data_IF_006200972711
#
_entry.id   IF_006200972711
#
_cell.length_a   1.000
_cell.length_b   1.000
_cell.length_c   1.000
_cell.angle_alpha   90.00
_cell.angle_beta   90.00
_cell.angle_gamma   90.00
#
_symmetry.space_group_name_H-M   'P 1'
#
loop_
_entity.id
_entity.type
_entity.pdbx_description
1 polymer ?
#
# COMPACT_ATOMS: atom_id res chain seq x y z
N UNK A 1 15.70 -10.75 -11.99
CA UNK A 1 15.28 -11.49 -10.66
C UNK A 1 14.91 -10.29 -9.66
N UNK A 2 16.11 -9.40 -9.07
CA UNK A 2 16.50 -8.45 -7.73
C UNK A 2 15.15 -7.44 -7.68
N UNK A 3 14.18 -7.47 -9.03
CA UNK A 3 12.96 -6.43 -9.38
C UNK A 3 12.04 -6.94 -8.50
N UNK A 4 11.87 -8.76 -8.67
CA UNK A 4 10.44 -9.21 -7.66
C UNK A 4 10.68 -9.02 -6.46
N UNK A 5 11.90 -9.45 -6.21
CA UNK A 5 12.57 -9.14 -4.27
C UNK A 5 11.96 -7.60 -3.85
N UNK A 6 12.53 -6.84 -4.72
CA UNK A 6 11.94 -4.96 -4.13
C UNK A 6 10.50 -4.73 -4.38
N UNK A 7 9.71 -5.68 -5.21
CA UNK A 7 8.07 -5.42 -5.18
C UNK A 7 7.65 -6.24 -4.02
N UNK A 8 8.13 -7.60 -3.73
CA UNK A 8 7.70 -8.38 -2.93
C UNK A 8 8.27 -7.62 -1.26
N UNK A 9 8.70 -7.11 -1.29
CA UNK A 9 9.43 -6.19 0.02
C UNK A 9 8.59 -4.76 -0.04
N UNK A 10 8.41 -3.88 -1.14
CA UNK A 10 7.15 -3.12 -1.39
C UNK A 10 5.74 -3.34 -0.55
N UNK A 11 5.27 -4.55 -1.06
CA UNK A 11 3.85 -5.45 -0.43
C UNK A 11 3.85 -5.53 0.68
N UNK A 12 5.41 -6.49 1.61
CA UNK A 12 5.36 -6.26 3.07
C UNK A 12 5.22 -4.89 3.65
N UNK A 13 5.79 -4.00 2.61
CA UNK A 13 6.03 -2.91 3.90
C UNK A 13 4.39 -2.66 3.69
N UNK A 14 3.93 -2.31 2.55
CA UNK A 14 2.19 -1.92 2.64
C UNK A 14 1.69 -2.57 3.74
N UNK A 15 1.55 -4.05 3.62
CA UNK A 15 0.76 -4.58 4.82
C UNK A 15 0.66 -4.08 6.44
N UNK A 16 2.74 -4.19 6.52
CA UNK A 16 2.81 -3.56 7.47
C UNK A 16 2.27 -2.01 7.65
N UNK A 17 1.92 -0.80 7.27
CA UNK A 17 1.18 0.39 7.07
C UNK A 17 -0.13 0.05 7.25
N UNK A 18 -0.72 -0.93 6.70
CA UNK A 18 -2.24 -1.33 6.58
C UNK A 18 -2.83 -1.87 8.34
N UNK A 19 -1.71 -2.75 8.71
CA UNK A 19 -2.11 -3.03 9.92
C UNK A 19 -1.41 -2.78 11.02
N UNK A 20 -0.53 -1.31 11.26
CA UNK A 20 -0.43 -0.38 12.12
C UNK A 20 -1.43 0.34 12.21
N UNK A 21 -1.63 1.10 11.15
CA UNK A 21 -3.34 1.71 11.26
C UNK A 21 -4.08 1.12 11.67
N UNK A 22 -4.97 0.02 11.03
CA UNK A 22 -5.99 -0.95 11.90
C UNK A 22 -5.35 -0.87 13.32
N UNK A 23 -4.22 -1.21 13.59
CA UNK A 23 -4.53 -1.19 15.59
C UNK A 23 -4.21 0.02 15.97
N UNK A 24 -3.78 0.93 15.81
CA UNK A 24 -4.18 2.32 16.06
C UNK A 24 -5.32 3.29 16.11
N UNK A 25 -6.18 2.13 15.12
CA UNK A 25 -7.26 3.24 14.87
C UNK A 25 -8.56 2.08 14.51
N UNK A 26 -8.69 1.54 15.50
CA UNK A 26 -9.68 0.32 15.60
C UNK A 26 -10.97 0.86 14.68
N UNK A 27 -11.31 1.59 15.06
CA UNK A 27 -12.68 2.25 14.39
C UNK A 27 -12.55 1.73 12.80
N UNK A 28 -11.09 2.30 12.14
CA UNK A 28 -11.39 1.41 10.72
C UNK A 28 -10.61 0.23 10.37
N UNK A 29 -10.55 -0.56 11.34
CA UNK A 29 -9.90 -1.51 11.33
C UNK A 29 -11.45 -2.61 10.23
N UNK A 30 -10.47 -3.87 9.58
CA UNK A 30 -11.86 -5.23 8.92
C UNK A 30 -11.04 -6.15 9.90
N UNK A 31 -10.38 -6.52 10.87
CA UNK A 31 -9.53 -7.53 11.30
C UNK A 31 -8.00 -7.67 10.61
N UNK A 32 -7.43 -8.76 10.92
CA UNK A 32 -6.26 -8.55 10.30
C UNK A 32 -6.55 -9.43 9.03
N UNK A 33 -6.84 -9.97 8.36
CA UNK A 33 -7.30 -11.06 7.35
C UNK A 33 -7.69 -9.68 6.30
N UNK A 34 -8.26 -8.45 6.77
CA UNK A 34 -8.89 -7.44 6.05
C UNK A 34 -8.35 -6.62 5.88
N UNK A 35 -7.20 -5.88 6.91
CA UNK A 35 -6.27 -4.70 6.93
C UNK A 35 -5.12 -5.77 5.70
N UNK A 36 -4.76 -6.94 5.80
CA UNK A 36 -3.75 -6.87 5.07
C UNK A 36 -4.36 -7.23 3.23
N UNK A 37 -5.45 -7.71 3.06
CA UNK A 37 -6.21 -7.16 1.89
C UNK A 37 -5.80 -5.69 1.41
N UNK A 38 -6.60 -4.99 2.26
CA UNK A 38 -6.18 -3.48 2.32
C UNK A 38 -5.21 -3.24 1.75
N UNK A 39 -3.98 -3.46 2.79
CA UNK A 39 -2.34 -3.14 2.72
C UNK A 39 -2.19 -3.69 1.42
N UNK A 40 -1.93 -4.80 1.09
CA UNK A 40 -2.30 -5.75 -0.10
C UNK A 40 -2.17 -4.13 -1.65
N UNK A 41 -3.62 -4.16 -1.70
CA UNK A 41 -4.33 -3.63 -3.15
C UNK A 41 -4.04 -2.03 -2.81
N UNK A 42 -3.57 -1.43 -1.40
CA UNK A 42 -3.58 -0.25 -1.25
C UNK A 42 -2.29 0.31 -1.80
N UNK A 43 -1.07 -0.35 -1.60
CA UNK A 43 0.10 -0.25 -1.73
C UNK A 43 0.55 -0.01 -3.38
N UNK A 44 -0.05 -1.60 -3.51
CA UNK A 44 -0.45 -2.18 -5.67
C UNK A 44 -0.71 -0.77 -6.15
N UNK A 45 -1.95 -0.32 -5.61
CA UNK A 45 -2.55 1.11 -6.50
C UNK A 45 -1.81 2.31 -6.50
N UNK A 46 -1.27 2.59 -5.07
CA UNK A 46 -0.56 3.66 -5.03
C UNK A 46 0.76 3.39 -6.03
N UNK A 47 1.90 2.13 -5.88
CA UNK A 47 2.81 2.28 -6.45
C UNK A 47 2.89 2.13 -7.86
N UNK A 48 1.51 1.79 -8.75
CA UNK A 48 0.86 2.11 -9.97
C UNK A 48 0.79 3.18 -10.34
N UNK A 49 0.12 3.88 -9.56
CA UNK A 49 -0.43 5.27 -9.60
C UNK A 49 0.88 5.93 -10.07
N UNK A 50 1.83 5.88 -9.03
CA UNK A 50 2.91 6.76 -9.16
C UNK A 50 4.45 6.04 -10.07
N UNK A 51 4.30 4.90 -10.34
CA UNK A 51 4.78 4.19 -11.39
C UNK A 51 5.33 4.77 -12.35
N UNK A 52 4.27 6.00 -13.12
CA UNK A 52 4.80 6.68 -14.15
C UNK A 52 5.72 8.13 -13.90
N UNK A 53 6.30 8.00 -12.40
CA UNK A 53 6.99 8.95 -11.97
C UNK A 53 8.52 8.20 -11.80
N UNK A 54 8.75 6.99 -12.00
CA UNK A 54 10.07 6.22 -11.80
C UNK A 54 9.96 5.55 -10.52
N UNK A 55 8.53 5.49 -9.70
CA UNK A 55 9.29 4.64 -8.82
C UNK A 55 8.13 3.04 -8.95
N UNK A 56 8.66 2.65 -9.89
CA UNK A 56 8.52 1.37 -9.84
C UNK A 56 9.78 0.69 -9.69
N UNK A 57 9.59 -1.13 -9.37
CA UNK A 57 11.05 -1.82 -9.34
C UNK A 57 11.34 -1.49 -10.40
N UNK A 58 11.43 -2.13 -11.44
CA UNK A 58 12.15 -1.58 -12.91
C UNK A 58 12.69 -0.61 -12.82
N UNK A 59 12.32 0.77 -12.30
CA UNK A 59 12.97 1.81 -12.15
C UNK A 59 14.00 2.42 -11.34
N UNK A 60 13.45 1.25 -10.47
CA UNK A 60 14.73 1.33 -9.03
C UNK A 60 16.03 0.35 -9.58
N UNK A 61 15.82 -0.37 -10.35
CA UNK A 61 17.14 -1.48 -11.07
C UNK A 61 17.09 -0.93 -12.43
N UNK A 62 17.40 0.01 -12.97
CA UNK A 62 17.84 0.26 -13.96
C UNK A 62 19.04 -0.02 -15.02
N UNK A 63 19.07 -1.04 -15.88
CA UNK A 63 20.77 -0.94 -16.05
C UNK A 63 21.38 -1.47 -15.47
N UNK A 64 20.77 -2.44 -14.23
CA UNK A 64 21.61 -3.08 -13.48
C UNK A 64 22.60 -2.09 -12.02
N UNK A 65 21.92 -0.73 -12.13
CA UNK A 65 22.33 0.15 -11.17
C UNK A 65 21.50 0.09 -10.29
N UNK A 66 21.65 -0.44 -8.63
CA UNK A 66 20.46 -0.17 -7.62
C UNK A 66 20.45 1.38 -7.30
N UNK A 67 19.50 1.90 -7.33
CA UNK A 67 19.12 3.47 -6.93
C UNK A 67 18.53 3.79 -5.49
N UNK A 68 19.42 3.63 -4.66
CA UNK A 68 18.92 3.35 -2.96
C UNK A 68 18.35 4.87 -3.13
N UNK A 69 17.86 5.86 -3.65
CA UNK A 69 16.95 6.83 -2.96
C UNK A 69 15.56 6.79 -3.53
N UNK A 70 15.30 6.17 -5.23
CA UNK A 70 14.48 5.49 -5.51
C UNK A 70 13.63 4.18 -4.83
N UNK A 71 14.22 3.30 -4.13
CA UNK A 71 14.10 2.30 -3.53
C UNK A 71 13.38 3.15 -1.70
N UNK A 72 13.88 3.74 -1.28
CA UNK A 72 13.33 4.59 -0.14
C UNK A 72 12.01 4.93 0.25
N UNK A 73 11.85 5.60 -1.37
CA UNK A 73 10.85 6.58 -1.95
C UNK A 73 9.85 5.73 -1.91
N UNK A 74 9.66 4.41 -2.55
CA UNK A 74 9.08 3.18 -3.03
C UNK A 74 8.46 3.23 -1.73
N UNK A 75 9.09 2.58 -0.35
CA UNK A 75 9.03 2.33 0.94
C UNK A 75 8.03 2.79 1.73
N UNK A 76 8.43 4.15 1.37
CA UNK A 76 7.07 4.95 2.07
C UNK A 76 6.10 4.96 1.34
N UNK A 77 6.46 5.37 0.30
CA UNK A 77 4.88 5.28 -0.73
C UNK A 77 4.20 4.03 -0.76
N UNK A 78 4.44 3.21 -0.28
CA UNK A 78 4.25 1.67 -0.27
C UNK A 78 3.21 1.76 0.90
N UNK A 79 4.39 2.01 2.22
CA UNK A 79 4.01 2.00 3.54
C UNK A 79 2.71 3.49 3.79
N UNK A 80 1.92 4.52 3.00
CA UNK A 80 1.79 5.67 3.21
C UNK A 80 0.11 4.38 2.64
N UNK A 81 0.53 4.15 1.10
CA UNK A 81 -0.61 3.42 -0.02
C UNK A 81 -1.31 2.46 0.93
N UNK A 82 -0.98 1.48 1.60
CA UNK A 82 -1.52 0.62 2.44
C UNK A 82 -2.44 1.23 3.68
N UNK A 83 -1.45 2.45 4.45
CA UNK A 83 -2.28 3.04 5.32
C UNK A 83 -3.79 3.85 4.60
N UNK A 84 -3.26 4.38 3.45
CA UNK A 84 -4.78 5.06 2.72
C UNK A 84 -5.54 3.77 2.11
N UNK A 85 -5.23 3.02 1.72
CA UNK A 85 -5.90 2.32 1.13
C UNK A 85 -7.25 1.47 2.53
N UNK A 86 -5.99 0.84 3.88
CA UNK A 86 -7.36 0.77 4.79
C UNK A 86 -8.82 2.08 4.53
N UNK A 87 -7.92 3.20 5.18
CA UNK A 87 -9.06 4.51 5.63
C UNK A 87 -10.00 4.69 4.23
N UNK A 88 -9.33 4.27 2.92
CA UNK A 88 -10.29 4.79 1.54
C UNK A 88 -11.11 3.33 1.63
N UNK A 89 -10.91 2.25 2.26
CA UNK A 89 -11.95 1.05 1.77
C UNK A 89 -13.03 1.27 2.88
N UNK A 90 -12.63 1.80 4.26
CA UNK A 90 -13.39 1.80 5.18
C UNK A 90 -14.21 3.05 5.12
N UNK A 91 -14.05 4.03 4.45
CA UNK A 91 -14.62 4.75 4.35
C UNK A 91 -15.75 4.95 3.12
N UNK A 92 -15.30 3.93 1.97
CA UNK A 92 -16.33 3.47 1.56
C UNK A 92 -17.38 2.81 1.62
N UNK A 93 -16.69 2.02 2.37
CA UNK A 93 -17.87 0.58 3.28
C UNK A 93 -19.15 1.66 4.49
N UNK A 94 -18.45 2.24 4.95
CA UNK A 94 -19.74 3.27 5.96
C UNK A 94 -20.46 3.85 4.46
N UNK A 95 -19.91 4.32 3.94
CA UNK A 95 -21.11 5.81 2.94
C UNK A 95 -21.59 4.63 1.89
N UNK A 96 -21.62 3.24 1.68
CA UNK A 96 -22.27 2.43 1.37
C UNK A 96 -23.53 1.65 2.27
N UNK A 97 -23.12 1.72 3.58
CA UNK A 97 -24.18 1.04 4.41
C UNK A 97 -25.17 1.95 4.67
N UNK A 98 -24.35 3.26 4.65
CA UNK A 98 -25.19 4.57 5.00
C UNK A 98 -26.30 4.74 4.65
N UNK A 99 -26.71 4.07 2.57
CA UNK A 99 -27.28 4.14 1.83
C UNK A 99 -28.33 3.45 2.41
N UNK A 100 -27.98 1.89 2.98
CA UNK A 100 -29.03 0.81 3.10
C UNK A 100 -30.48 1.38 4.23
N UNK A 101 -30.13 2.04 4.79
CA UNK A 101 -30.99 2.32 6.24
C UNK A 101 -31.89 3.49 6.38
N UNK A 102 -32.45 4.17 4.61
CA UNK A 102 -33.17 5.44 4.50
C UNK A 102 -34.18 4.88 3.22
#
# INVERSE_FOLDING_TARGET
>A
MTETLISLISIFIGIVGAISVGFFTKKYSFGIIGNTIAGVFGCIFIIKAFGRLGFNPQSIMENGIFHKWLFVLNCILSFLGGMLGLILLKKMYLKMNKKTVN
#
